data_IF_568853119558
#
_entry.id   IF_568853119558
#
_cell.length_a   1.000
_cell.length_b   1.000
_cell.length_c   1.000
_cell.angle_alpha   90.00
_cell.angle_beta   90.00
_cell.angle_gamma   90.00
#
_symmetry.space_group_name_H-M   'P 1'
#
loop_
_entity.id
_entity.type
_entity.pdbx_description
1 polymer ?
#
# COMPACT_ATOMS: atom_id res chain seq x y z
N UNK A 1 -13.87 16.85 8.64
CA UNK A 1 -13.95 16.33 10.24
C UNK A 1 -14.29 14.38 10.18
N UNK A 2 -15.26 14.48 9.49
CA UNK A 2 -15.61 12.96 9.34
C UNK A 2 -14.62 12.04 8.87
N UNK A 3 -14.01 12.39 8.01
CA UNK A 3 -12.82 11.98 6.63
C UNK A 3 -11.63 12.02 7.93
N UNK A 4 -11.63 12.74 8.02
CA UNK A 4 -9.93 13.12 9.42
C UNK A 4 -9.81 11.77 10.48
N UNK A 5 -11.63 11.77 11.33
CA UNK A 5 -11.37 10.65 11.91
C UNK A 5 -11.51 9.30 11.43
N UNK A 6 -11.98 9.25 10.55
CA UNK A 6 -12.15 7.54 9.60
C UNK A 6 -10.82 7.64 9.24
N UNK A 7 -9.61 8.36 9.13
CA UNK A 7 -8.27 7.95 8.78
C UNK A 7 -7.63 8.42 10.03
N UNK A 8 -7.72 8.16 10.85
CA UNK A 8 -7.02 8.48 12.06
C UNK A 8 -6.40 7.62 12.54
N UNK A 9 -4.67 7.88 13.11
CA UNK A 9 -3.77 7.23 13.57
C UNK A 9 -4.43 5.84 13.85
N UNK A 10 -5.13 5.76 14.95
CA UNK A 10 -5.53 4.41 15.50
C UNK A 10 -6.59 3.64 14.52
N UNK A 11 -7.20 4.10 13.54
CA UNK A 11 -8.31 3.51 12.93
C UNK A 11 -7.22 3.10 11.73
N UNK A 12 -6.22 3.50 11.33
CA UNK A 12 -5.36 2.69 10.27
C UNK A 12 -4.38 2.20 10.61
N UNK A 13 -4.05 2.31 12.19
CA UNK A 13 -2.71 1.15 12.91
C UNK A 13 -3.43 0.00 13.28
N UNK A 14 -4.94 -0.22 12.98
CA UNK A 14 -5.94 -1.36 13.49
C UNK A 14 -5.05 -2.52 12.79
N UNK A 15 -4.79 -4.05 12.91
CA UNK A 15 -4.30 -5.23 11.80
C UNK A 15 -5.23 -5.71 11.36
N UNK A 16 -6.52 -5.22 11.58
CA UNK A 16 -7.39 -5.96 10.31
C UNK A 16 -7.46 -4.60 9.19
N UNK A 17 -7.28 -3.15 9.66
CA UNK A 17 -7.62 -2.25 8.51
C UNK A 17 -5.94 -2.60 7.21
N UNK A 18 -6.40 -3.56 6.49
CA UNK A 18 -5.72 -4.03 5.39
C UNK A 18 -5.82 -4.49 4.36
N UNK A 19 -5.52 -4.46 3.12
CA UNK A 19 -5.70 -5.44 1.94
C UNK A 19 -6.59 -6.28 2.03
N UNK A 20 -7.90 -6.19 1.55
CA UNK A 20 -9.05 -7.44 1.42
C UNK A 20 -9.72 -8.05 2.42
N UNK A 21 -9.26 -7.16 3.76
CA UNK A 21 -9.97 -7.46 5.14
C UNK A 21 -11.40 -6.44 5.31
N UNK A 22 -12.70 -6.72 5.13
CA UNK A 22 -14.08 -5.85 5.12
C UNK A 22 -14.35 -6.16 6.90
N UNK A 23 -14.21 -7.38 7.30
CA UNK A 23 -15.03 -7.58 8.58
C UNK A 23 -13.67 -6.98 9.76
N UNK A 24 -14.68 -6.66 10.76
CA UNK A 24 -13.71 -5.97 12.19
C UNK A 24 -12.88 -5.13 11.18
N UNK A 25 -12.83 -4.56 10.40
CA UNK A 25 -11.51 -3.87 9.55
C UNK A 25 -12.62 -2.06 9.93
N UNK A 26 -12.05 -1.41 10.87
CA UNK A 26 -12.91 0.01 11.52
C UNK A 26 -13.29 1.19 10.97
N UNK A 27 -12.20 1.13 9.66
CA UNK A 27 -12.38 1.68 8.68
C UNK A 27 -13.60 1.96 7.91
N UNK A 28 -13.32 0.33 7.52
CA UNK A 28 -14.69 -0.24 6.67
C UNK A 28 -16.01 0.05 7.15
N UNK A 29 -16.40 -0.42 8.79
CA UNK A 29 -17.19 -0.68 9.31
C UNK A 29 -17.84 0.41 9.75
N UNK A 30 -17.18 1.75 9.92
CA UNK A 30 -17.74 3.48 10.27
C UNK A 30 -17.76 3.68 9.03
N UNK A 31 -17.22 3.58 8.05
CA UNK A 31 -17.31 4.14 6.31
C UNK A 31 -18.78 3.22 5.86
N UNK A 32 -19.05 1.94 6.00
CA UNK A 32 -20.73 0.93 5.81
C UNK A 32 -21.65 2.10 7.06
N UNK A 33 -21.52 2.05 7.76
CA UNK A 33 -22.28 2.66 8.83
C UNK A 33 -22.74 4.44 8.56
N UNK A 34 -21.95 4.59 8.29
CA UNK A 34 -22.45 6.76 7.76
C UNK A 34 -22.95 5.80 6.60
N UNK A 35 -22.88 5.40 5.52
CA UNK A 35 -23.38 4.72 3.96
C UNK A 35 -24.66 4.76 4.26
N UNK A 36 -24.69 3.62 5.45
CA UNK A 36 -26.29 3.50 5.49
C UNK A 36 -27.37 3.83 6.06
N UNK A 37 -26.61 4.86 7.12
CA UNK A 37 -27.59 5.71 7.95
C UNK A 37 -27.92 7.11 6.79
N UNK A 38 -27.31 7.12 5.71
CA UNK A 38 -27.83 8.29 4.51
C UNK A 38 -29.40 7.60 3.80
N UNK A 39 -29.53 6.41 4.57
CA UNK A 39 -30.45 5.55 3.71
C UNK A 39 -30.99 5.29 1.99
N UNK A 40 -29.55 4.36 1.53
CA UNK A 40 -29.19 4.84 -0.16
C UNK A 40 -30.59 3.54 -0.54
N UNK A 41 -30.81 4.26 -1.48
CA UNK A 41 -32.17 3.18 -1.97
C UNK A 41 -32.24 2.27 -2.70
N UNK A 42 -30.37 2.51 -3.33
CA UNK A 42 -30.26 1.32 -4.59
C UNK A 42 -28.82 2.17 -4.45
N UNK A 43 -27.81 0.89 -5.06
CA UNK A 43 -26.51 1.33 -5.97
C UNK A 43 -26.19 0.56 -7.03
N UNK A 44 -24.90 0.69 -7.40
CA UNK A 44 -24.20 -0.20 -8.99
C UNK A 44 -23.11 0.00 -8.70
N UNK A 45 -22.64 -0.90 -7.95
CA UNK A 45 -21.05 -1.00 -8.36
C UNK A 45 -20.36 -2.02 -9.79
N UNK A 46 -19.48 -1.63 -10.06
CA UNK A 46 -18.83 -2.33 -11.15
C UNK A 46 -17.29 -3.02 -10.39
N UNK A 47 -16.88 -4.23 -10.64
CA UNK A 47 -15.42 -4.42 -10.86
C UNK A 47 -14.94 -4.69 -12.21
N UNK A 48 -13.63 -3.80 -12.45
CA UNK A 48 -12.72 -3.90 -13.62
C UNK A 48 -11.28 -4.65 -13.91
N UNK A 49 -11.24 -5.50 -14.94
CA UNK A 49 -9.46 -5.53 -15.10
C UNK A 49 -8.91 -4.53 -15.43
N UNK A 50 -7.49 -5.14 -15.65
CA UNK A 50 -6.26 -4.13 -15.63
C UNK A 50 -6.75 -3.51 -16.95
N UNK A 51 -7.30 -3.14 -18.05
CA UNK A 51 -7.89 -2.73 -18.97
C UNK A 51 -8.60 -2.13 -18.69
N UNK A 52 -9.45 -1.89 -17.12
CA UNK A 52 -10.93 -0.99 -16.77
C UNK A 52 -11.61 -1.43 -17.76
N UNK A 53 -11.94 -2.95 -18.39
CA UNK A 53 -13.52 -3.41 -18.59
C UNK A 53 -14.08 -4.13 -17.46
N UNK A 54 -15.53 -3.86 -17.80
CA UNK A 54 -16.52 -4.12 -17.12
C UNK A 54 -16.60 -5.91 -16.86
N UNK A 55 -15.83 -6.51 -15.23
CA UNK A 55 -16.01 -7.61 -15.10
C UNK A 55 -16.82 -8.60 -14.55
N UNK A 56 -17.84 -7.14 -13.71
CA UNK A 56 -19.16 -7.86 -12.73
C UNK A 56 -19.50 -6.23 -12.68
N UNK A 57 -21.50 -6.60 -12.39
CA UNK A 57 -21.90 -5.73 -12.19
C UNK A 57 -22.67 -6.14 -10.77
N UNK A 58 -22.70 -5.63 -9.81
CA UNK A 58 -23.25 -5.67 -8.31
C UNK A 58 -25.08 -4.16 -8.58
N UNK A 59 -25.76 -4.30 -8.41
CA UNK A 59 -26.57 -3.85 -8.32
C UNK A 59 -27.94 -3.94 -6.99
N UNK A 60 -28.32 -3.56 -6.80
CA UNK A 60 -29.50 -3.48 -5.44
C UNK A 60 -29.55 -2.72 -4.17
N UNK A 61 -30.16 -3.04 -2.96
CA UNK A 61 -30.16 -3.10 -2.00
C UNK A 61 -28.03 -2.67 -1.68
N UNK A 62 -27.71 -1.75 -0.63
CA UNK A 62 -26.48 -1.18 -0.27
C UNK A 62 -25.63 -2.28 -0.39
N UNK A 63 -25.99 -2.89 0.92
CA UNK A 63 -25.35 -3.72 2.34
C UNK A 63 -25.26 -5.36 0.98
N UNK A 64 -26.36 -5.78 0.52
CA UNK A 64 -26.52 -6.87 -0.05
C UNK A 64 -25.43 -6.63 -1.51
N UNK A 65 -25.64 -5.47 -2.34
CA UNK A 65 -24.94 -6.06 -3.57
C UNK A 65 -23.69 -5.58 -3.22
N UNK A 66 -23.54 -4.50 -2.35
CA UNK A 66 -21.95 -4.37 -1.85
C UNK A 66 -21.34 -5.30 -1.63
N UNK A 67 -21.70 -6.72 -0.61
CA UNK A 67 -21.25 -8.08 -0.02
C UNK A 67 -21.12 -8.63 -1.36
N UNK A 68 -22.38 -8.65 -2.53
CA UNK A 68 -21.73 -9.87 -3.44
C UNK A 68 -20.42 -8.98 -4.65
N UNK A 69 -20.49 -8.28 -4.21
CA UNK A 69 -19.07 -7.10 -5.25
C UNK A 69 -17.56 -7.46 -4.37
N UNK A 70 -17.78 -7.53 -2.88
CA UNK A 70 -16.79 -8.00 -2.31
C UNK A 70 -16.62 -9.34 -2.14
N UNK A 71 -16.93 -10.41 -2.16
CA UNK A 71 -17.12 -11.82 -2.47
C UNK A 71 -16.68 -11.91 -3.89
N UNK A 72 -17.24 -11.01 -5.29
CA UNK A 72 -16.80 -11.46 -6.33
C UNK A 72 -15.29 -10.87 -6.25
N UNK A 73 -14.44 -9.85 -5.56
CA UNK A 73 -13.42 -9.04 -6.15
C UNK A 73 -12.56 -9.56 -5.03
N UNK A 74 -12.71 -10.34 -3.86
CA UNK A 74 -12.23 -11.20 -3.23
C UNK A 74 -11.11 -12.44 -3.76
N UNK A 75 -12.43 -13.13 -4.79
CA UNK A 75 -11.46 -14.27 -5.53
C UNK A 75 -10.98 -13.66 -6.64
N UNK A 76 -11.07 -12.70 -7.53
CA UNK A 76 -10.37 -12.32 -8.38
C UNK A 76 -9.31 -11.63 -8.08
N UNK A 77 -8.85 -10.68 -7.18
CA UNK A 77 -7.90 -9.76 -6.58
C UNK A 77 -6.82 -10.43 -5.33
N UNK A 78 -7.34 -11.30 -4.66
CA UNK A 78 -6.46 -12.06 -3.52
C UNK A 78 -5.91 -13.12 -3.79
N UNK A 79 -4.42 -13.01 -3.84
CA UNK A 79 -3.71 -14.30 -4.41
C UNK A 79 -3.06 -15.03 -3.57
N UNK A 80 -3.12 -16.37 -3.05
CA UNK A 80 -2.55 -16.81 -2.32
C UNK A 80 -1.18 -16.93 -2.28
N UNK A 81 -0.25 -16.71 -1.29
CA UNK A 81 1.25 -16.97 -1.42
C UNK A 81 1.34 -17.58 -0.03
N UNK A 82 2.70 -18.69 -0.83
CA UNK A 82 3.15 -20.05 0.62
C UNK A 82 4.08 -19.40 1.54
N UNK A 83 4.31 -18.04 1.54
CA UNK A 83 5.25 -17.82 2.23
C UNK A 83 5.34 -16.51 2.33
N UNK A 84 6.09 -15.68 3.24
CA UNK A 84 6.88 -14.05 2.84
C UNK A 84 7.96 -14.19 2.62
N UNK A 85 8.10 -13.07 1.86
CA UNK A 85 9.42 -12.93 0.91
C UNK A 85 10.23 -12.00 1.35
N UNK A 86 11.89 -12.55 0.98
CA UNK A 86 12.92 -11.54 1.31
C UNK A 86 13.18 -10.46 0.74
N UNK A 87 12.72 -10.71 -0.33
CA UNK A 87 12.59 -9.27 -1.60
C UNK A 87 11.33 -9.64 -2.22
N UNK A 88 11.04 -8.48 -2.36
CA UNK A 88 9.21 -8.10 -2.82
C UNK A 88 9.53 -6.73 -4.01
N UNK A 89 9.94 -7.31 -5.82
CA UNK A 89 9.61 -6.39 -6.66
C UNK A 89 7.96 -5.93 -6.76
N UNK A 90 7.68 -4.98 -7.01
CA UNK A 90 5.77 -4.59 -7.49
C UNK A 90 5.86 -3.08 -8.04
N UNK A 91 4.95 -3.06 -8.45
CA UNK A 91 4.66 -1.86 -9.19
C UNK A 91 3.03 -0.96 -8.44
N UNK A 92 2.64 0.08 -8.92
CA UNK A 92 1.95 1.16 -8.82
C UNK A 92 1.14 0.79 -10.39
N UNK A 93 0.74 -0.06 -11.22
CA UNK A 93 -0.01 -0.24 -11.97
C UNK A 93 0.65 0.79 -13.58
N UNK A 94 1.37 1.30 -13.09
CA UNK A 94 1.44 2.80 -14.12
C UNK A 94 0.53 3.74 -14.54
N UNK A 95 1.00 4.81 -15.47
CA UNK A 95 0.36 5.61 -15.53
C UNK A 95 -1.28 5.83 -15.58
N UNK A 96 -2.57 6.06 -15.02
CA UNK A 96 -2.10 7.37 -13.95
C UNK A 96 -1.96 6.50 -12.71
N UNK A 97 -1.86 6.00 -12.46
CA UNK A 97 -1.96 4.99 -10.87
C UNK A 97 -0.69 5.54 -10.18
N UNK A 98 0.64 5.52 -11.09
CA UNK A 98 1.56 5.85 -10.35
C UNK A 98 2.41 7.18 -10.52
N UNK A 99 1.31 8.30 -10.81
CA UNK A 99 1.44 9.98 -11.27
C UNK A 99 2.33 10.28 -9.94
N UNK A 100 2.64 10.06 -8.96
CA UNK A 100 3.46 10.60 -8.18
C UNK A 100 3.88 9.46 -6.83
N UNK A 101 4.52 9.95 -6.11
CA UNK A 101 4.74 8.96 -4.39
C UNK A 101 3.28 8.85 -3.81
N UNK A 102 3.01 9.61 -3.56
CA UNK A 102 1.79 9.77 -2.65
C UNK A 102 0.77 8.66 -3.01
N UNK A 103 0.06 8.46 -4.41
CA UNK A 103 -0.55 7.36 -5.10
C UNK A 103 0.60 5.66 -5.13
N UNK A 104 1.78 6.17 -5.43
CA UNK A 104 2.66 5.03 -5.04
C UNK A 104 2.70 3.82 -3.44
N UNK A 105 2.55 4.63 -2.73
CA UNK A 105 1.95 4.44 -1.39
C UNK A 105 1.08 2.83 -1.39
N UNK A 106 0.13 2.97 -2.33
CA UNK A 106 -0.67 1.87 -2.37
C UNK A 106 0.28 0.43 -2.47
N UNK A 107 0.94 0.66 -4.54
CA UNK A 107 1.74 -0.87 -4.80
C UNK A 107 2.98 -1.18 -3.29
N UNK A 108 3.31 0.05 -2.78
CA UNK A 108 4.46 0.13 -1.57
C UNK A 108 3.51 -0.77 -0.37
N UNK A 109 2.13 -0.72 0.04
CA UNK A 109 1.44 -1.38 1.10
C UNK A 109 1.06 -2.35 0.73
N UNK A 110 0.59 -2.53 -0.93
CA UNK A 110 0.60 -4.22 -0.91
C UNK A 110 1.85 -5.01 -0.88
N UNK A 111 2.69 -4.37 -1.49
CA UNK A 111 4.11 -5.22 -1.15
C UNK A 111 4.20 -5.62 0.14
N UNK A 112 3.86 -4.71 1.13
CA UNK A 112 4.47 -5.28 2.76
C UNK A 112 3.32 -5.94 3.10
N UNK A 113 2.53 -6.82 2.12
CA UNK A 113 1.67 -7.74 2.86
C UNK A 113 2.82 -9.30 2.54
N UNK A 114 3.60 -9.19 1.78
CA UNK A 114 4.17 -10.56 1.14
C UNK A 114 5.79 -10.31 1.61
N UNK A 115 6.04 -9.51 2.25
CA UNK A 115 7.51 -8.94 2.79
C UNK A 115 7.63 -9.98 3.87
N UNK A 116 8.95 -10.11 4.10
CA UNK A 116 8.81 -10.51 5.72
C UNK A 116 9.75 -9.36 6.80
N UNK A 117 9.67 -9.28 8.03
CA UNK A 117 9.80 -8.43 8.60
C UNK A 117 11.74 -8.22 8.61
N UNK A 118 12.50 -6.91 8.03
CA UNK A 118 13.55 -6.69 8.08
C UNK A 118 13.97 -7.01 7.00
N UNK A 119 13.08 -7.54 5.85
CA UNK A 119 13.13 -7.74 4.12
C UNK A 119 12.92 -6.56 3.25
N UNK A 120 13.06 -6.62 2.10
CA UNK A 120 13.37 -5.40 1.11
C UNK A 120 12.07 -5.39 0.07
N UNK A 121 11.74 -4.57 -0.21
CA UNK A 121 10.61 -3.81 -1.02
C UNK A 121 11.63 -2.88 -2.33
N UNK A 122 11.31 -3.12 -3.42
CA UNK A 122 11.55 -2.24 -4.51
C UNK A 122 10.60 -1.76 -5.28
N UNK A 123 9.96 -1.11 -5.32
CA UNK A 123 8.89 -0.48 -6.26
C UNK A 123 9.10 0.18 -7.30
N UNK A 124 8.57 -0.17 -8.08
CA UNK A 124 8.71 0.71 -9.84
C UNK A 124 7.32 1.14 -9.86
N UNK A 125 7.69 2.71 -9.91
CA UNK A 125 6.22 3.69 -10.02
C UNK A 125 7.14 4.95 -10.49
N UNK A 126 6.95 5.47 -11.81
CA UNK A 126 7.55 6.73 -12.55
C UNK A 126 7.49 7.88 -11.61
N UNK A 127 6.61 8.23 -10.77
CA UNK A 127 6.46 9.48 -9.83
C UNK A 127 6.34 10.57 -11.18
N UNK A 128 6.22 10.89 -12.12
CA UNK A 128 6.15 12.01 -13.00
C UNK A 128 6.00 12.89 -12.01
N UNK A 129 4.81 13.04 -11.51
CA UNK A 129 5.01 14.60 -10.55
C UNK A 129 5.25 14.24 -9.26
N UNK A 130 6.35 13.84 -9.35
CA UNK A 130 6.66 13.59 -8.02
C UNK A 130 6.47 13.08 -7.10
N UNK A 131 6.26 13.69 -5.64
CA UNK A 131 5.73 13.43 -4.64
C UNK A 131 4.78 13.76 -4.82
N UNK A 132 3.66 14.52 -5.19
CA UNK A 132 2.05 14.30 -5.23
C UNK A 132 2.00 15.42 -4.42
N UNK A 133 1.11 15.71 -3.15
CA UNK A 133 0.28 16.69 -1.88
C UNK A 133 1.47 17.03 -1.89
N UNK A 134 1.14 18.42 -1.69
CA UNK A 134 1.95 19.37 -1.31
C UNK A 134 1.79 19.46 0.33
N UNK A 135 1.28 19.10 1.53
CA UNK A 135 1.07 19.13 2.50
C UNK A 135 2.02 17.59 2.93
N UNK A 136 1.69 16.20 2.28
CA UNK A 136 2.46 15.26 2.28
C UNK A 136 3.60 15.21 2.39
N UNK A 137 4.35 15.77 0.82
CA UNK A 137 5.72 15.92 0.85
C UNK A 137 6.28 17.15 1.61
N UNK A 138 5.44 18.01 2.78
CA UNK A 138 6.24 18.74 3.34
C UNK A 138 6.01 18.18 4.87
N UNK A 139 5.03 17.11 5.47
CA UNK A 139 5.11 16.09 6.05
C UNK A 139 5.89 15.12 6.49
N UNK A 140 6.85 14.63 5.56
CA UNK A 140 7.97 13.98 5.20
C UNK A 140 9.04 14.24 5.45
N UNK A 141 9.72 16.15 5.57
CA UNK A 141 10.52 16.67 5.96
C UNK A 141 10.40 17.11 8.08
N UNK A 142 9.20 16.85 8.32
CA UNK A 142 9.18 16.85 9.95
C UNK A 142 9.90 16.29 10.77
N UNK A 143 10.61 15.03 10.22
CA UNK A 143 11.36 13.91 11.14
C UNK A 143 12.27 13.46 10.30
N UNK A 144 13.45 12.96 10.72
CA UNK A 144 14.45 12.52 9.82
C UNK A 144 14.20 11.17 9.62
N UNK A 145 13.59 10.81 9.95
CA UNK A 145 13.43 9.29 9.57
C UNK A 145 11.90 8.28 9.65
N UNK A 146 11.67 7.26 9.29
CA UNK A 146 9.77 6.99 9.22
C UNK A 146 9.76 6.14 10.36
N UNK A 147 10.53 6.04 11.39
CA UNK A 147 9.99 5.62 12.81
C UNK A 147 9.47 6.53 13.47
N UNK A 148 10.39 7.89 13.52
CA UNK A 148 10.29 9.53 14.20
C UNK A 148 8.55 9.92 13.54
N UNK A 149 8.07 10.01 11.93
CA UNK A 149 6.93 9.76 11.58
C UNK A 149 6.03 9.10 11.80
N UNK A 150 6.34 7.63 11.93
CA UNK A 150 5.41 6.92 12.65
C UNK A 150 4.89 7.57 14.06
N UNK A 151 5.70 7.25 14.41
CA UNK A 151 5.46 7.58 16.24
C UNK A 151 4.68 9.43 16.63
N UNK A 152 5.28 10.10 15.54
CA UNK A 152 4.38 11.23 15.39
C UNK A 152 2.59 11.02 14.75
N UNK A 153 2.65 10.88 13.60
CA UNK A 153 1.06 10.11 13.43
C UNK A 153 0.33 9.46 14.15
N UNK A 154 0.94 8.34 15.04
CA UNK A 154 -0.17 8.15 16.25
C UNK A 154 0.01 8.79 17.62
N UNK A 155 0.28 9.67 17.53
CA UNK A 155 0.29 10.41 19.12
C UNK A 155 -1.56 10.84 19.23
N UNK A 156 -1.45 10.59 20.48
CA UNK A 156 -2.97 11.00 20.57
C UNK A 156 -3.58 12.24 20.31
N UNK A 157 -4.66 12.44 19.51
CA UNK A 157 -5.17 13.78 18.74
C UNK A 157 -4.20 14.33 17.91
N UNK A 158 -2.92 14.03 17.24
CA UNK A 158 -2.43 13.91 16.03
C UNK A 158 -3.27 14.00 14.77
N UNK A 159 -3.89 15.14 14.22
CA UNK A 159 -4.40 15.27 13.06
C UNK A 159 -4.12 16.19 11.77
N UNK A 160 -3.57 15.49 10.64
CA UNK A 160 -3.21 16.60 9.65
C UNK A 160 -3.82 15.94 8.36
N UNK A 161 -3.78 16.86 7.33
CA UNK A 161 -4.28 16.47 6.13
C UNK A 161 -3.26 15.52 5.39
N UNK A 162 -3.75 14.47 4.96
CA UNK A 162 -3.12 13.28 3.96
C UNK A 162 -1.89 12.63 5.14
N UNK A 163 -2.02 12.90 6.33
CA UNK A 163 -1.39 11.79 7.60
C UNK A 163 -1.26 9.85 7.08
N UNK A 164 -2.49 9.91 6.62
CA UNK A 164 -2.65 8.39 6.28
C UNK A 164 -1.54 7.96 5.17
N UNK A 165 -1.38 8.60 4.70
CA UNK A 165 -0.40 8.65 3.67
C UNK A 165 0.90 8.68 4.32
N UNK A 166 1.31 9.66 5.11
CA UNK A 166 2.61 9.31 5.82
C UNK A 166 2.29 8.42 6.57
N UNK A 167 1.15 7.55 7.09
CA UNK A 167 0.84 6.74 8.19
C UNK A 167 1.83 5.22 7.65
N UNK A 168 0.64 5.21 6.02
CA UNK A 168 0.88 3.95 5.61
C UNK A 168 2.37 3.80 5.57
N UNK A 169 2.49 4.84 4.37
CA UNK A 169 4.16 4.46 4.30
C UNK A 169 5.39 4.18 5.03
N UNK A 170 5.50 4.82 6.51
CA UNK A 170 5.93 4.70 7.43
C UNK A 170 5.97 3.38 7.86
N UNK A 171 4.20 2.96 8.32
CA UNK A 171 4.27 1.41 8.72
C UNK A 171 5.12 0.22 7.80
N UNK A 172 4.95 0.74 6.68
CA UNK A 172 5.76 -0.24 5.52
C UNK A 172 7.62 -0.04 6.06
N UNK A 173 7.88 1.11 5.89
CA UNK A 173 9.38 1.44 6.13
C UNK A 173 9.65 1.08 7.06
N UNK A 174 8.87 0.74 8.93
CA UNK A 174 9.37 0.47 9.87
C UNK A 174 9.69 -1.42 9.86
N UNK A 175 8.97 -1.57 9.20
CA UNK A 175 8.71 -3.26 8.94
C UNK A 175 10.19 -3.45 7.66
N UNK A 176 10.25 -2.96 6.62
CA UNK A 176 11.05 -3.31 5.56
C UNK A 176 11.75 -2.11 4.88
N UNK A 177 13.16 -2.58 4.59
CA UNK A 177 13.43 -1.41 3.58
C UNK A 177 12.58 -1.48 2.51
N UNK A 178 12.66 -0.38 1.74
CA UNK A 178 12.22 0.50 0.64
C UNK A 178 12.94 1.31 -0.22
N UNK A 179 12.98 0.42 -1.52
CA UNK A 179 13.79 1.06 -3.09
C UNK A 179 12.83 1.54 -4.15
N UNK A 180 13.07 2.24 -4.43
CA UNK A 180 12.20 3.46 -5.43
C UNK A 180 12.94 3.60 -6.67
N UNK A 181 12.21 2.62 -7.59
CA UNK A 181 12.98 3.05 -9.30
C UNK A 181 11.52 3.83 -9.94
N UNK A 182 12.16 5.14 -10.48
CA UNK A 182 11.28 6.25 -10.56
C UNK A 182 12.07 7.31 -12.04
N UNK A 183 11.63 8.27 -12.15
CA UNK A 183 11.47 9.73 -12.43
C UNK A 183 12.08 10.53 -11.30
N UNK A 184 11.89 10.28 -9.98
CA UNK A 184 12.21 11.07 -8.80
C UNK A 184 14.35 11.15 -9.22
N UNK A 185 14.47 11.98 -8.46
CA UNK A 185 16.08 11.30 -8.31
C UNK A 185 16.39 11.33 -7.05
N UNK A 186 17.82 11.11 -6.98
CA UNK A 186 17.95 10.61 -5.50
C UNK A 186 18.38 11.19 -4.50
N UNK A 187 18.01 12.15 -4.32
CA UNK A 187 18.16 13.64 -3.16
C UNK A 187 16.45 13.69 -2.95
N UNK A 188 15.43 13.58 -4.12
CA UNK A 188 14.22 13.59 -3.56
C UNK A 188 13.75 12.20 -2.93
N UNK A 189 14.26 11.17 -3.57
CA UNK A 189 14.28 10.17 -3.15
C UNK A 189 14.52 9.85 -1.63
N UNK A 190 15.36 10.39 -1.01
CA UNK A 190 16.20 10.62 0.30
C UNK A 190 14.93 10.92 1.41
N UNK A 191 15.12 12.35 0.60
CA UNK A 191 13.79 13.49 0.99
C UNK A 191 12.43 12.61 1.31
N UNK A 192 12.07 11.61 0.76
CA UNK A 192 11.11 10.99 1.03
C UNK A 192 10.93 9.40 2.06
N UNK A 193 12.43 9.37 2.21
CA UNK A 193 13.02 8.31 3.40
C UNK A 193 12.90 7.03 2.53
N UNK A 194 13.34 6.86 1.41
CA UNK A 194 13.23 5.73 0.82
C UNK A 194 14.75 5.85 -0.18
N UNK A 195 14.98 4.52 -0.39
CA UNK A 195 16.58 4.41 -1.28
C UNK A 195 16.02 4.10 -2.57
N UNK A 196 16.86 5.01 -3.67
CA UNK A 196 16.96 5.59 -4.76
C UNK A 196 17.55 3.97 -5.09
N UNK A 197 16.79 3.27 -6.54
CA UNK A 197 16.80 2.46 -7.35
C UNK A 197 17.12 3.00 -8.77
N UNK A 198 18.10 3.05 -9.09
CA UNK A 198 18.61 3.83 -10.66
C UNK A 198 17.94 2.27 -11.43
N UNK A 199 18.33 0.97 -11.48
CA UNK A 199 18.18 -0.29 -12.19
C UNK A 199 17.78 -1.53 -10.94
N UNK A 200 16.68 -2.39 -11.09
CA UNK A 200 16.24 -2.84 -10.52
C UNK A 200 16.67 -4.26 -10.90
N UNK A 201 17.28 -4.61 -11.97
CA UNK A 201 18.00 -5.62 -11.67
C UNK A 201 19.24 -6.02 -11.10
N UNK A 202 20.07 -4.53 -11.45
CA UNK A 202 21.13 -4.33 -10.69
C UNK A 202 21.01 -4.37 -8.90
N UNK A 203 20.25 -3.52 -8.68
CA UNK A 203 19.49 -3.75 -7.19
C UNK A 203 18.94 -5.19 -6.84
N UNK A 204 18.47 -5.92 -7.46
CA UNK A 204 17.89 -7.08 -7.30
C UNK A 204 19.86 -8.16 -7.15
N UNK A 205 20.32 -8.01 -8.14
CA UNK A 205 21.33 -9.23 -7.71
C UNK A 205 22.06 -8.42 -6.81
N UNK A 206 22.30 -6.91 -6.49
CA UNK A 206 23.47 -6.75 -5.51
C UNK A 206 22.72 -7.05 -4.22
N UNK A 207 21.55 -6.84 -3.88
CA UNK A 207 20.36 -7.44 -2.42
C UNK A 207 20.82 -8.79 -2.57
N UNK A 208 20.79 -9.76 -3.75
CA UNK A 208 21.10 -10.95 -3.22
C UNK A 208 22.03 -11.49 -2.93
N UNK A 209 22.81 -10.79 -3.44
CA UNK A 209 24.74 -11.24 -3.23
C UNK A 209 24.40 -10.75 -1.04
N UNK A 210 24.14 -9.54 -1.25
CA UNK A 210 24.26 -9.15 0.10
C UNK A 210 23.60 -10.36 1.51
N UNK A 211 22.36 -10.63 0.73
CA UNK A 211 21.57 -11.53 1.40
C UNK A 211 22.39 -12.76 1.72
N UNK A 212 22.84 -13.48 0.71
CA UNK A 212 23.72 -14.77 0.61
C UNK A 212 25.10 -14.71 1.74
N UNK A 213 25.47 -13.17 1.59
CA UNK A 213 26.75 -13.37 2.51
C UNK A 213 26.09 -13.03 4.19
N UNK A 214 25.09 -12.66 4.54
CA UNK A 214 24.63 -12.35 5.77
C UNK A 214 23.64 -13.96 6.08
N UNK A 215 23.33 -14.99 5.30
CA UNK A 215 22.85 -16.26 5.40
C UNK A 215 23.05 -17.51 5.37
N UNK A 216 24.69 -17.52 5.02
CA UNK A 216 25.38 -18.55 5.14
C UNK A 216 25.28 -19.28 3.72
N UNK A 217 25.07 -18.20 2.74
CA UNK A 217 25.00 -18.74 1.24
C UNK A 217 23.32 -19.05 0.83
N UNK A 218 22.83 -19.35 2.02
CA UNK A 218 21.13 -19.18 1.12
C UNK A 218 20.55 -18.06 0.05
N UNK A 219 20.16 -18.43 -0.88
CA UNK A 219 19.17 -17.49 -1.75
C UNK A 219 18.18 -16.96 -1.39
N UNK A 220 17.61 -15.73 -1.31
CA UNK A 220 16.67 -14.72 -1.22
C UNK A 220 15.42 -15.69 -1.58
N UNK A 221 14.37 -15.69 -0.92
CA UNK A 221 13.17 -15.61 -1.64
C UNK A 221 12.54 -14.89 -2.29
N UNK A 222 12.14 -14.51 -3.32
CA UNK A 222 11.34 -12.93 -4.40
C UNK A 222 10.17 -13.54 -5.33
N UNK A 223 9.32 -12.23 -4.64
CA UNK A 223 8.23 -12.31 -5.09
C UNK A 223 8.36 -11.10 -6.29
N UNK A 224 7.52 -10.89 -7.70
CA UNK A 224 7.54 -9.99 -8.08
C UNK A 224 5.18 -10.06 -8.42
N UNK A 225 5.38 -8.78 -8.05
CA UNK A 225 3.72 -8.21 -7.71
C UNK A 225 3.88 -7.28 -9.09
N UNK A 226 3.46 -7.72 -10.45
CA UNK A 226 3.37 -6.44 -11.78
C UNK A 226 2.12 -5.75 -11.72
N UNK A 227 1.20 -6.11 -11.09
CA UNK A 227 -0.24 -5.50 -11.46
C UNK A 227 -0.46 -4.35 -10.06
N UNK A 228 0.50 -4.19 -8.64
CA UNK A 228 0.42 -3.42 -8.14
C UNK A 228 -0.87 -4.37 -6.92
N UNK A 229 -2.17 -3.34 -6.60
CA UNK A 229 -3.36 -3.32 -5.94
C UNK A 229 -4.26 -4.34 -6.76
N UNK A 230 -4.05 -4.72 -8.05
CA UNK A 230 -5.11 -5.87 -8.68
C UNK A 230 -4.88 -7.08 -8.59
N UNK A 231 -3.77 -7.08 -7.64
CA UNK A 231 -3.10 -8.64 -7.39
C UNK A 231 -2.52 -8.32 -5.59
N UNK A 232 -3.17 -8.65 -4.78
CA UNK A 232 -2.94 -8.51 -3.48
C UNK A 232 -2.72 -9.70 -3.34
N UNK A 233 -1.35 -10.21 -2.48
CA UNK A 233 -0.98 -11.71 -2.22
C UNK A 233 -1.62 -11.42 -0.84
N UNK A 234 -1.55 -12.96 -0.31
CA UNK A 234 -2.43 -13.34 0.87
C UNK A 234 -1.39 -14.40 1.47
N UNK A 235 -0.67 -14.08 2.39
CA UNK A 235 -0.14 -15.37 2.99
C UNK A 235 -0.85 -16.17 4.01
N UNK A 236 -1.12 -17.73 4.05
CA UNK A 236 -2.01 -18.27 4.30
C UNK A 236 -1.84 -18.14 6.00
N UNK A 237 -2.32 -18.69 6.19
CA UNK A 237 -2.36 -18.71 8.46
C UNK A 237 -1.62 -20.12 8.62
#
# INVERSE_FOLDING_TARGET
ETIMSNHGGPMLAHPKATWGQAEGNPVFEEARQVALATQPSFIVNVTLNERKEVTGVFAGEMAQAHDAGIAFAEKAYLQPVPQRYDIVVATNMGYPADINLYQSVKGMSVAAQAVKEGGTIILAAECADGLGQAHYAEMLAWRENPRELLDMVLQPGFAELEQWAIQCQTMVQVKADVYLYSSMGPEQTRRAHLKHCPDISRTVAALSEDFRRRNGGREPAILVLPFGQLAVPRVGD
#
